data_IF_487943810100
#
_entry.id   IF_487943810100
#
_cell.length_a   1.000
_cell.length_b   1.000
_cell.length_c   1.000
_cell.angle_alpha   90.00
_cell.angle_beta   90.00
_cell.angle_gamma   90.00
#
_symmetry.space_group_name_H-M   'P 1'
#
loop_
_entity.id
_entity.type
_entity.pdbx_description
1 polymer ?
#
# COMPACT_ATOMS: atom_id res chain seq x y z
N UNK A 1 -22.48 -15.40 3.91
CA UNK A 1 -21.98 -15.56 5.17
C UNK A 1 -21.34 -17.26 4.44
N UNK A 2 -21.59 -18.32 4.08
CA UNK A 2 -20.87 -19.23 4.10
C UNK A 2 -20.03 -19.12 2.93
N UNK A 3 -20.18 -18.13 1.89
CA UNK A 3 -18.64 -17.90 1.11
C UNK A 3 -17.68 -17.40 1.72
N UNK A 4 -18.15 -16.29 2.82
CA UNK A 4 -16.32 -16.13 3.08
C UNK A 4 -16.24 -16.74 4.25
N UNK A 5 -16.63 -17.80 5.07
CA UNK A 5 -15.87 -18.36 5.90
C UNK A 5 -15.28 -19.74 4.83
N UNK A 6 -16.04 -20.14 3.68
CA UNK A 6 -14.93 -21.09 3.18
C UNK A 6 -13.82 -20.77 2.00
N UNK A 7 -13.82 -19.09 2.07
CA UNK A 7 -12.90 -18.51 1.29
C UNK A 7 -11.57 -18.37 2.10
N UNK A 8 -12.08 -18.34 3.36
CA UNK A 8 -11.13 -18.05 4.94
C UNK A 8 -10.20 -19.56 5.04
N UNK A 9 -10.87 -20.50 4.67
CA UNK A 9 -10.98 -22.04 4.36
C UNK A 9 -9.71 -22.23 3.73
N UNK A 10 -9.80 -21.48 2.71
CA UNK A 10 -9.14 -22.27 1.51
C UNK A 10 -7.95 -20.50 1.12
N UNK A 11 -7.94 -20.04 1.31
CA UNK A 11 -7.13 -18.53 1.20
C UNK A 11 -6.80 -18.23 3.11
N UNK A 12 -5.35 -18.94 3.40
CA UNK A 12 -4.95 -18.15 4.37
C UNK A 12 -3.73 -17.35 4.19
N UNK A 13 -3.42 -16.48 2.99
CA UNK A 13 -2.81 -15.68 2.67
C UNK A 13 -2.88 -14.22 1.98
N UNK A 14 -2.68 -13.43 2.23
CA UNK A 14 -3.03 -12.24 0.92
C UNK A 14 -1.89 -11.60 0.48
N UNK A 15 -1.79 -11.92 -0.94
CA UNK A 15 -0.69 -11.67 -2.27
C UNK A 15 -0.95 -10.61 -2.57
N UNK A 16 0.67 -9.83 -2.58
CA UNK A 16 0.63 -8.46 -2.88
C UNK A 16 2.07 -8.61 -4.16
N UNK A 17 1.84 -8.39 -5.26
CA UNK A 17 2.94 -8.05 -6.28
C UNK A 17 3.19 -6.35 -5.92
N UNK A 18 4.54 -5.88 -5.63
CA UNK A 18 5.26 -4.87 -5.69
C UNK A 18 6.13 -4.41 -6.95
N UNK A 19 5.75 -3.51 -7.60
CA UNK A 19 6.67 -3.14 -8.76
C UNK A 19 6.95 -1.93 -8.57
N UNK A 20 8.31 -1.88 -9.51
CA UNK A 20 9.01 -0.33 -9.38
C UNK A 20 10.39 -0.96 -9.69
N UNK A 21 10.80 0.79 -10.19
CA UNK A 21 12.43 0.85 -10.48
C UNK A 21 13.45 0.66 -9.30
N UNK A 22 14.37 0.37 -9.70
CA UNK A 22 15.72 0.95 -8.45
C UNK A 22 15.64 1.60 -7.59
N UNK A 23 14.94 1.64 -5.94
CA UNK A 23 15.59 2.79 -4.91
C UNK A 23 13.81 3.32 -4.90
N UNK A 24 12.76 2.66 -5.98
CA UNK A 24 11.11 3.61 -5.84
C UNK A 24 10.93 3.50 -4.61
N UNK A 25 11.06 2.65 -3.24
CA UNK A 25 11.10 2.32 -2.32
C UNK A 25 10.09 1.51 -1.52
N UNK A 26 10.38 0.58 -2.48
CA UNK A 26 9.47 -0.74 -2.44
C UNK A 26 9.56 -1.63 -1.25
N UNK A 27 11.10 -1.56 -0.44
CA UNK A 27 11.04 -2.50 0.78
C UNK A 27 10.82 -1.94 2.28
N UNK A 28 10.71 0.05 1.38
CA UNK A 28 10.81 1.01 2.98
C UNK A 28 8.92 0.90 2.86
N UNK A 29 8.09 0.56 1.63
CA UNK A 29 6.65 0.46 1.96
C UNK A 29 5.92 -1.06 2.61
N UNK A 30 7.03 -2.13 2.33
CA UNK A 30 6.88 -3.41 2.54
C UNK A 30 7.00 -3.39 4.64
N UNK A 31 8.24 -2.75 4.56
CA UNK A 31 8.71 -3.18 6.09
C UNK A 31 7.40 -2.02 7.12
N UNK A 32 7.17 -0.96 6.81
CA UNK A 32 6.11 0.02 6.78
C UNK A 32 4.33 -0.61 7.56
N UNK A 33 4.01 -1.57 5.84
CA UNK A 33 3.10 -1.91 5.76
C UNK A 33 2.77 -3.31 7.35
N UNK A 34 4.01 -3.89 7.22
CA UNK A 34 4.55 -4.99 7.97
C UNK A 34 4.55 -4.81 9.68
N UNK A 35 4.74 -3.32 9.76
CA UNK A 35 4.98 -2.42 10.87
C UNK A 35 6.43 -3.43 11.57
N UNK A 36 7.19 -3.27 10.94
CA UNK A 36 8.55 -4.52 10.27
C UNK A 36 9.90 -3.29 10.27
N UNK A 37 10.88 -3.40 10.88
CA UNK A 37 12.36 -2.95 11.17
C UNK A 37 13.28 -3.98 10.34
N UNK A 38 12.77 -5.06 10.12
CA UNK A 38 13.75 -6.49 9.73
C UNK A 38 13.23 -6.55 7.77
N UNK A 39 14.19 -6.93 7.73
CA UNK A 39 13.92 -7.64 6.02
C UNK A 39 13.29 -8.81 6.02
N UNK A 40 12.22 -9.12 5.23
CA UNK A 40 11.66 -9.93 5.22
C UNK A 40 12.40 -11.31 4.92
N UNK A 41 11.74 -12.75 5.57
CA UNK A 41 12.50 -13.56 5.03
C UNK A 41 11.78 -14.53 3.77
N UNK A 42 13.16 -14.78 2.83
CA UNK A 42 12.32 -15.17 1.49
C UNK A 42 12.49 -16.74 1.51
N UNK A 43 11.44 -16.73 0.63
CA UNK A 43 11.43 -18.48 0.74
C UNK A 43 10.53 -18.89 -0.89
N UNK A 44 11.38 -20.25 -1.34
CA UNK A 44 11.52 -20.25 -2.87
C UNK A 44 9.40 -20.61 -2.89
N UNK A 45 9.01 -21.01 -4.53
CA UNK A 45 7.79 -21.15 -4.66
C UNK A 45 7.29 -22.61 -4.07
N UNK A 46 8.64 -23.14 -3.99
CA UNK A 46 8.22 -24.60 -3.50
C UNK A 46 8.28 -24.50 -1.68
N UNK A 47 8.26 -23.32 -0.87
CA UNK A 47 8.07 -22.68 0.64
C UNK A 47 9.72 -23.07 1.04
N UNK A 48 10.39 -23.37 0.82
CA UNK A 48 11.91 -23.51 1.38
C UNK A 48 12.16 -22.82 1.42
N UNK A 49 12.66 -22.06 2.47
CA UNK A 49 13.54 -20.71 3.16
C UNK A 49 14.66 -20.77 2.54
N UNK A 50 15.02 -19.34 1.79
CA UNK A 50 16.39 -19.31 1.02
C UNK A 50 17.32 -18.34 1.96
N UNK A 51 18.61 -18.90 1.66
CA UNK A 51 19.79 -18.08 2.66
C UNK A 51 19.64 -16.87 1.84
N UNK A 52 19.13 -15.52 2.78
CA UNK A 52 19.57 -14.02 2.37
C UNK A 52 21.25 -13.73 1.73
N UNK A 53 22.39 -14.65 1.79
CA UNK A 53 23.51 -14.46 0.97
C UNK A 53 23.52 -15.12 -0.34
N UNK A 54 22.64 -15.74 -0.85
CA UNK A 54 22.48 -16.44 -1.71
C UNK A 54 21.75 -15.49 -2.67
N UNK A 55 20.52 -14.61 -1.57
CA UNK A 55 19.82 -13.71 -2.46
C UNK A 55 20.48 -12.80 -2.76
N UNK A 56 21.41 -12.38 -2.33
CA UNK A 56 22.45 -11.50 -2.07
C UNK A 56 23.36 -11.17 -3.32
N UNK A 57 24.16 -12.47 -3.46
CA UNK A 57 25.00 -12.86 -4.43
C UNK A 57 24.58 -12.94 -5.86
N UNK A 58 22.76 -13.21 -5.66
CA UNK A 58 22.34 -12.96 -7.28
C UNK A 58 21.40 -11.99 -7.64
N UNK A 59 21.17 -11.33 -6.76
CA UNK A 59 20.69 -9.56 -6.76
C UNK A 59 22.29 -8.77 -7.30
N UNK A 60 23.10 -9.07 -7.09
CA UNK A 60 24.86 -8.36 -7.28
C UNK A 60 24.56 -9.10 -9.30
N UNK A 61 24.41 -10.01 -9.45
CA UNK A 61 24.43 -10.51 -10.55
C UNK A 61 23.32 -9.98 -11.56
N UNK A 62 22.22 -9.41 -11.15
CA UNK A 62 20.72 -8.96 -11.68
C UNK A 62 20.23 -10.38 -11.67
N UNK A 63 20.22 -11.46 -10.87
CA UNK A 63 19.42 -12.61 -11.33
C UNK A 63 18.36 -12.27 -9.80
N UNK A 64 17.49 -12.26 -10.28
CA UNK A 64 16.24 -11.46 -9.49
C UNK A 64 14.84 -12.98 -9.63
N UNK A 65 14.47 -13.63 -8.95
CA UNK A 65 13.06 -14.46 -8.52
C UNK A 65 12.19 -13.82 -8.49
N UNK A 66 11.06 -13.37 -9.34
CA UNK A 66 9.75 -12.92 -8.81
C UNK A 66 8.62 -13.45 -8.22
N UNK A 67 9.05 -15.01 -8.45
CA UNK A 67 8.13 -16.28 -7.81
C UNK A 67 8.67 -16.13 -6.39
N UNK A 68 9.56 -15.51 -5.98
CA UNK A 68 9.98 -15.72 -4.33
C UNK A 68 9.16 -15.15 -3.77
N UNK A 69 8.49 -15.51 -2.36
CA UNK A 69 7.80 -15.20 -0.94
C UNK A 69 8.85 -14.20 -0.89
N UNK A 70 8.47 -13.28 -0.33
CA UNK A 70 8.83 -12.33 0.80
C UNK A 70 8.19 -12.24 2.16
N UNK A 71 8.35 -13.02 3.22
CA UNK A 71 7.23 -13.22 4.52
C UNK A 71 8.07 -12.10 5.70
N UNK A 72 7.29 -11.55 6.37
CA UNK A 72 7.92 -10.75 7.32
C UNK A 72 6.98 -11.36 8.79
N UNK A 73 8.04 -11.73 9.51
CA UNK A 73 7.88 -12.39 10.56
C UNK A 73 6.55 -11.50 11.68
N UNK A 74 6.63 -10.26 11.25
CA UNK A 74 5.35 -9.32 12.03
C UNK A 74 4.09 -9.14 11.67
N UNK A 75 4.55 -9.56 10.19
CA UNK A 75 2.84 -9.93 9.89
C UNK A 75 2.98 -11.34 8.46
N UNK A 76 2.81 -12.60 9.08
CA UNK A 76 3.39 -13.75 8.42
C UNK A 76 2.38 -13.92 7.22
N UNK A 77 1.23 -13.58 7.33
CA UNK A 77 -0.16 -13.35 6.19
C UNK A 77 -0.09 -12.57 5.47
N UNK A 78 0.92 -12.14 5.24
CA UNK A 78 1.17 -11.30 3.77
C UNK A 78 2.59 -12.39 3.25
N UNK A 79 1.95 -12.13 1.83
CA UNK A 79 3.17 -12.66 1.04
C UNK A 79 3.33 -11.72 -0.16
N UNK A 80 4.72 -11.14 -0.19
CA UNK A 80 5.08 -10.27 -1.24
C UNK A 80 5.88 -10.76 -2.23
N UNK A 81 5.55 -10.45 -3.26
CA UNK A 81 6.59 -10.76 -4.62
C UNK A 81 6.84 -9.05 -5.08
N UNK A 82 8.31 -9.28 -4.93
CA UNK A 82 9.00 -7.75 -5.31
C UNK A 82 9.75 -8.15 -7.10
N UNK A 83 8.99 -7.23 -7.77
CA UNK A 83 9.61 -7.14 -9.06
C UNK A 83 11.27 -7.42 -9.22
N UNK A 84 11.54 -6.76 -8.08
CA UNK A 84 13.40 -6.83 -8.60
C UNK A 84 14.04 -6.80 -9.65
N UNK A 85 14.69 -5.62 -9.90
CA UNK A 85 15.16 -5.63 -11.61
C UNK A 85 14.45 -5.12 -12.30
N UNK A 86 13.76 -4.06 -12.38
CA UNK A 86 12.99 -3.09 -13.49
C UNK A 86 13.82 -1.95 -13.43
N UNK A 87 15.31 -1.88 -13.65
CA UNK A 87 16.05 -0.59 -13.38
C UNK A 87 16.24 -0.63 -14.79
N UNK A 88 16.47 -1.11 -15.30
CA UNK A 88 16.74 -0.95 -17.11
C UNK A 88 15.55 -1.03 -17.91
N UNK A 89 14.25 -1.13 -17.40
CA UNK A 89 12.89 -0.96 -18.44
C UNK A 89 13.22 -2.06 -19.48
N UNK A 90 13.77 -2.37 -19.37
CA UNK A 90 14.01 -3.25 -20.93
C UNK A 90 13.39 -4.24 -21.10
N UNK A 91 12.80 -4.69 -22.21
CA UNK A 91 11.40 -5.65 -22.82
C UNK A 91 11.58 -6.89 -22.23
N UNK A 92 12.43 -7.36 -21.68
CA UNK A 92 12.86 -8.64 -20.81
C UNK A 92 12.20 -8.32 -19.34
N UNK A 93 12.59 -7.65 -18.73
CA UNK A 93 11.89 -6.76 -17.55
C UNK A 93 10.10 -6.61 -17.42
N UNK A 94 9.57 -6.72 -18.46
CA UNK A 94 8.19 -5.94 -18.66
C UNK A 94 7.72 -7.24 -19.15
N UNK A 95 8.26 -8.14 -19.71
CA UNK A 95 7.46 -9.59 -20.01
C UNK A 95 7.81 -10.54 -19.20
N UNK A 96 8.70 -10.58 -18.12
CA UNK A 96 8.96 -11.52 -16.50
C UNK A 96 7.74 -11.13 -15.78
N UNK A 97 7.45 -9.52 -15.70
CA UNK A 97 6.56 -9.17 -14.78
C UNK A 97 4.96 -9.28 -15.10
N UNK A 98 5.12 -9.22 -16.61
CA UNK A 98 3.13 -9.59 -17.05
C UNK A 98 3.07 -11.07 -17.12
N UNK A 99 3.78 -11.86 -18.01
CA UNK A 99 4.25 -13.52 -17.56
C UNK A 99 4.07 -13.80 -16.04
N UNK A 100 4.12 -13.16 -15.49
CA UNK A 100 4.42 -13.51 -14.05
C UNK A 100 2.59 -13.10 -13.31
N UNK A 101 1.74 -12.02 -13.92
CA UNK A 101 0.66 -11.46 -13.53
C UNK A 101 -0.49 -12.88 -14.09
N UNK A 102 -0.17 -12.52 -15.63
CA UNK A 102 -0.64 -14.08 -16.01
C UNK A 102 -0.88 -14.80 -15.70
N UNK A 103 0.19 -15.88 -15.13
CA UNK A 103 0.38 -17.02 -14.76
C UNK A 103 -0.41 -17.37 -13.48
N UNK A 104 -0.09 -15.96 -12.54
CA UNK A 104 -0.80 -15.96 -11.46
C UNK A 104 -2.41 -15.63 -11.47
N UNK A 105 -2.93 -14.98 -12.58
CA UNK A 105 -4.05 -14.65 -13.19
C UNK A 105 -5.08 -16.13 -13.58
N UNK A 106 -4.04 -16.69 -14.05
CA UNK A 106 -4.33 -18.33 -14.66
C UNK A 106 -4.45 -19.33 -13.78
N UNK A 107 -3.83 -19.43 -12.84
CA UNK A 107 -3.95 -19.87 -11.68
C UNK A 107 -5.13 -20.56 -10.89
N UNK A 108 -6.13 -21.81 -10.97
CA UNK A 108 -7.38 -21.90 -10.34
C UNK A 108 -7.24 -22.00 -8.99
N UNK A 109 -5.75 -22.44 -8.66
CA UNK A 109 -5.81 -22.11 -7.11
C UNK A 109 -5.82 -20.61 -6.44
N UNK A 110 -6.75 -20.17 -5.79
CA UNK A 110 -7.05 -19.36 -5.31
C UNK A 110 -5.84 -19.00 -4.02
N UNK A 111 -5.41 -19.66 -3.78
CA UNK A 111 -4.15 -19.62 -2.64
C UNK A 111 -3.08 -19.12 -3.45
N UNK A 112 -2.86 -19.33 -4.55
CA UNK A 112 -1.72 -18.69 -5.23
C UNK A 112 -1.85 -17.52 -6.44
N UNK A 113 -3.39 -17.02 -6.51
CA UNK A 113 -3.44 -16.16 -7.00
C UNK A 113 -2.99 -14.91 -6.23
N UNK A 114 -2.75 -13.44 -7.39
CA UNK A 114 -2.27 -12.23 -6.87
C UNK A 114 -3.87 -11.69 -6.35
N UNK A 115 -3.52 -11.14 -5.07
CA UNK A 115 -5.12 -10.24 -4.88
C UNK A 115 -4.58 -8.61 -4.87
N UNK A 116 -3.46 -8.31 -4.83
CA UNK A 116 -3.27 -6.44 -5.71
C UNK A 116 -2.04 -6.69 -6.40
N UNK A 117 -1.53 -5.49 -6.97
CA UNK A 117 -0.90 -4.32 -7.42
C UNK A 117 -0.73 -3.75 -6.67
N UNK A 118 0.63 -3.41 -6.18
CA UNK A 118 1.10 -1.93 -6.21
C UNK A 118 2.32 -1.58 -6.82
N UNK A 119 2.09 -0.45 -7.42
CA UNK A 119 3.36 0.04 -8.39
C UNK A 119 3.69 1.36 -7.77
N UNK A 120 4.74 1.31 -7.67
CA UNK A 120 5.80 2.39 -6.66
C UNK A 120 6.40 3.24 -7.94
N UNK A 121 5.65 4.81 -7.87
CA UNK A 121 6.46 6.03 -9.23
C UNK A 121 7.38 6.61 -8.27
N UNK A 122 8.40 6.59 -7.95
CA UNK A 122 9.16 7.47 -7.53
C UNK A 122 9.33 9.20 -8.45
N UNK A 123 8.74 10.33 -7.67
CA UNK A 123 8.89 11.52 -8.09
C UNK A 123 9.77 12.32 -7.90
N UNK A 124 10.72 11.85 -7.46
CA UNK A 124 12.50 12.15 -7.82
C UNK A 124 13.17 12.75 -8.42
N UNK A 125 12.51 11.72 -10.08
CA UNK A 125 13.43 11.47 -11.08
C UNK A 125 12.99 12.64 -12.07
N UNK A 126 13.99 13.20 -13.09
CA UNK A 126 14.35 14.19 -14.04
C UNK A 126 12.77 14.24 -15.01
N UNK A 127 12.78 12.99 -15.06
CA UNK A 127 11.39 13.05 -16.13
C UNK A 127 9.89 12.15 -15.30
N UNK A 128 8.85 12.98 -15.74
CA UNK A 128 7.59 11.82 -15.36
C UNK A 128 7.69 10.67 -16.14
N UNK A 129 6.85 9.50 -15.66
CA UNK A 129 7.05 8.46 -16.20
C UNK A 129 7.90 7.83 -17.74
N UNK A 130 8.99 7.57 -17.34
CA UNK A 130 9.97 6.31 -18.18
C UNK A 130 9.08 5.53 -19.09
N UNK A 131 10.07 5.33 -20.32
CA UNK A 131 9.46 4.49 -21.14
C UNK A 131 8.17 3.19 -21.27
N UNK A 132 9.17 2.67 -19.72
CA UNK A 132 8.97 1.12 -19.32
C UNK A 132 7.72 1.18 -18.49
N UNK A 133 7.92 2.66 -17.84
CA UNK A 133 6.51 2.52 -17.25
C UNK A 133 5.15 2.97 -18.24
N UNK A 134 5.54 3.64 -19.14
CA UNK A 134 4.51 3.90 -20.40
C UNK A 134 4.14 2.21 -20.56
N UNK A 135 5.14 1.80 -21.30
CA UNK A 135 4.72 0.09 -21.67
C UNK A 135 4.13 -0.61 -20.84
N UNK A 136 4.50 -0.40 -19.31
CA UNK A 136 3.93 -1.19 -18.45
C UNK A 136 2.55 -0.85 -18.15
N UNK A 137 1.85 0.30 -18.37
CA UNK A 137 0.52 0.80 -18.54
C UNK A 137 -0.16 0.49 -19.86
N UNK A 138 0.88 -0.04 -20.68
CA UNK A 138 0.26 0.26 -21.80
C UNK A 138 -0.34 -1.35 -22.29
N UNK A 139 1.10 -2.28 -21.88
CA UNK A 139 0.82 -3.19 -22.29
C UNK A 139 0.27 -4.84 -21.41
N UNK A 140 0.61 -3.98 -20.27
CA UNK A 140 0.28 -5.56 -19.08
C UNK A 140 -0.76 -5.32 -18.79
N UNK A 141 -2.22 -6.06 -18.68
CA UNK A 141 -3.31 -6.15 -18.09
C UNK A 141 -2.96 -6.88 -17.23
N UNK A 142 -3.88 -6.48 -15.84
CA UNK A 142 -3.96 -6.29 -14.46
C UNK A 142 -5.37 -7.82 -14.63
N UNK A 143 -5.74 -7.97 -15.19
CA UNK A 143 -7.32 -9.18 -15.36
C UNK A 143 -8.32 -8.19 -14.44
N UNK A 144 -8.47 -8.99 -12.99
CA UNK A 144 -9.06 -8.43 -11.91
C UNK A 144 -8.89 -7.92 -11.24
N UNK A 145 -7.30 -7.96 -10.44
CA UNK A 145 -6.65 -7.92 -9.89
C UNK A 145 -6.30 -6.41 -9.81
N UNK A 146 -6.56 -5.66 -8.41
CA UNK A 146 -6.73 -4.21 -8.82
C UNK A 146 -5.24 -3.32 -8.61
N UNK A 147 -4.65 -2.26 -9.35
CA UNK A 147 -3.60 -1.83 -10.01
C UNK A 147 -3.39 -0.89 -8.75
N UNK A 148 -2.97 -0.70 -7.87
CA UNK A 148 -2.85 0.61 -6.80
C UNK A 148 -1.48 1.34 -7.13
N UNK A 149 -1.26 2.93 -7.74
CA UNK A 149 -0.27 3.64 -8.16
C UNK A 149 0.41 3.93 -6.51
N UNK A 150 1.67 4.17 -5.94
CA UNK A 150 1.89 4.78 -4.82
C UNK A 150 2.73 5.49 -5.34
N UNK A 151 2.85 6.56 -5.66
CA UNK A 151 4.11 7.95 -5.69
C UNK A 151 4.59 7.81 -4.46
N UNK A 152 6.06 7.82 -4.69
CA UNK A 152 7.08 7.82 -3.49
C UNK A 152 7.99 9.15 -3.61
N UNK A 153 8.57 9.07 -3.04
CA UNK A 153 9.99 10.79 -2.65
C UNK A 153 8.99 12.23 -3.21
N UNK A 154 7.87 11.69 -2.71
CA UNK A 154 6.93 13.25 -3.06
C UNK A 154 8.20 14.43 -2.44
N UNK A 155 9.12 14.37 -1.56
CA UNK A 155 9.95 15.20 -0.79
C UNK A 155 10.74 15.53 -2.06
N UNK A 156 11.04 14.92 -3.03
CA UNK A 156 12.06 14.96 -4.43
C UNK A 156 11.16 16.13 -5.16
N UNK A 157 9.83 16.07 -5.02
CA UNK A 157 8.68 16.42 -6.03
C UNK A 157 8.28 18.09 -5.57
N UNK A 158 8.27 18.14 -4.34
CA UNK A 158 8.57 19.73 -3.58
C UNK A 158 9.58 20.28 -3.49
N UNK A 159 10.82 19.67 -3.77
CA UNK A 159 12.02 20.24 -3.45
C UNK A 159 12.10 21.58 -5.21
N UNK A 160 11.78 20.22 -6.17
CA UNK A 160 11.87 20.75 -7.77
C UNK A 160 10.61 22.21 -7.61
N UNK A 161 9.30 21.63 -7.38
CA UNK A 161 8.23 22.88 -7.52
C UNK A 161 9.01 23.65 -6.51
N UNK A 162 9.55 23.94 -5.15
CA UNK A 162 10.34 25.24 -4.96
C UNK A 162 11.78 25.77 -5.78
N UNK A 163 11.95 24.89 -6.47
CA UNK A 163 13.01 25.28 -7.62
C UNK A 163 12.28 26.27 -8.75
N UNK A 164 11.18 25.92 -9.04
CA UNK A 164 10.63 26.17 -10.33
C UNK A 164 10.07 27.61 -9.91
N UNK A 165 9.40 27.49 -8.60
CA UNK A 165 9.51 28.87 -8.07
C UNK A 165 10.03 29.77 -8.53
N UNK A 166 11.36 29.90 -7.49
CA UNK A 166 12.63 30.56 -7.44
C UNK A 166 13.18 30.79 -8.55
N UNK A 167 12.95 29.61 -9.97
CA UNK A 167 13.10 30.38 -11.42
C UNK A 167 12.47 31.31 -12.11
N UNK A 168 10.76 31.15 -11.52
CA UNK A 168 9.66 32.23 -11.71
C UNK A 168 10.11 33.91 -11.16
N UNK A 169 11.43 33.97 -10.39
CA UNK A 169 11.73 35.23 -9.64
C UNK A 169 10.88 34.94 -8.10
N UNK A 170 9.84 33.91 -8.04
CA UNK A 170 9.43 34.65 -6.90
C UNK A 170 10.58 34.26 -5.42
N UNK A 171 10.55 34.97 -4.38
CA UNK A 171 10.92 35.01 -3.15
C UNK A 171 10.72 33.30 -1.99
N UNK A 172 12.08 33.81 -1.23
CA UNK A 172 11.85 32.40 -0.65
C UNK A 172 10.78 32.27 0.21
N UNK A 173 9.96 33.52 0.67
CA UNK A 173 8.89 32.67 1.27
C UNK A 173 8.23 32.45 0.88
N UNK A 174 7.43 33.47 -0.25
CA UNK A 174 6.28 32.97 -1.53
C UNK A 174 6.86 31.49 -1.84
N UNK A 175 7.84 30.75 -2.18
CA UNK A 175 8.21 30.34 -3.11
C UNK A 175 8.24 28.72 -1.78
N UNK A 176 8.54 28.70 -0.73
CA UNK A 176 7.98 27.90 0.44
C UNK A 176 6.61 27.76 0.66
N UNK A 177 5.82 28.80 0.49
CA UNK A 177 3.97 28.92 0.77
C UNK A 177 3.76 27.88 -0.62
N UNK A 178 3.93 28.54 -1.61
CA UNK A 178 3.59 27.80 -3.02
C UNK A 178 4.03 26.05 -3.36
N UNK A 179 5.41 25.84 -2.67
CA UNK A 179 5.61 24.31 -3.25
C UNK A 179 4.73 23.28 -3.06
N UNK A 180 4.43 22.92 -2.00
CA UNK A 180 3.56 21.66 -2.33
C UNK A 180 2.13 21.95 -2.71
N UNK A 181 1.69 23.16 -3.45
CA UNK A 181 0.84 22.86 -3.83
C UNK A 181 1.34 23.50 -5.55
N UNK A 182 2.12 23.58 -5.96
CA UNK A 182 2.63 23.47 -7.16
C UNK A 182 3.12 22.00 -7.26
N UNK A 183 3.85 21.00 -6.36
CA UNK A 183 3.94 20.13 -6.37
C UNK A 183 2.94 19.00 -6.43
N UNK A 184 1.88 19.30 -6.07
CA UNK A 184 0.79 18.30 -6.21
C UNK A 184 0.09 18.50 -7.62
N UNK A 185 0.36 19.83 -7.75
CA UNK A 185 -0.28 20.67 -9.49
C UNK A 185 0.65 19.37 -10.64
N UNK A 186 1.91 19.69 -10.51
CA UNK A 186 2.53 18.67 -10.95
C UNK A 186 2.37 17.11 -10.96
N UNK A 187 2.22 16.69 -9.55
CA UNK A 187 1.85 15.16 -9.47
C UNK A 187 1.05 14.68 -10.49
N UNK A 188 -0.28 15.64 -10.13
CA UNK A 188 -1.15 15.34 -11.26
C UNK A 188 -1.40 15.59 -12.82
N UNK A 189 -0.58 16.75 -13.17
CA UNK A 189 -0.65 17.33 -14.44
C UNK A 189 0.51 15.88 -15.39
N UNK A 190 1.40 15.88 -14.69
CA UNK A 190 2.34 15.25 -15.07
C UNK A 190 2.49 13.39 -14.75
N UNK A 191 1.88 12.87 -13.77
CA UNK A 191 1.55 11.63 -13.43
C UNK A 191 0.40 10.91 -14.05
N UNK A 192 -0.63 11.80 -12.66
CA UNK A 192 -2.15 11.22 -12.62
C UNK A 192 -2.78 11.45 -14.21
N UNK A 193 -2.53 12.21 -15.27
CA UNK A 193 -3.55 12.75 -15.58
C UNK A 193 -3.14 11.57 -17.51
N UNK A 194 -1.93 11.35 -17.34
CA UNK A 194 -1.44 10.73 -18.25
C UNK A 194 -1.65 9.00 -17.65
N UNK A 195 -1.68 8.67 -16.50
CA UNK A 195 -1.99 7.05 -16.58
C UNK A 195 -3.04 7.19 -16.35
N UNK A 196 -4.64 8.46 -16.65
CA UNK A 196 -5.73 7.87 -16.52
C UNK A 196 -6.18 7.60 -17.83
N UNK A 197 -5.55 8.42 -19.17
CA UNK A 197 -5.34 7.82 -20.35
C UNK A 197 -4.44 6.75 -20.84
N UNK A 198 -4.45 5.97 -20.32
CA UNK A 198 -3.99 4.70 -20.92
C UNK A 198 -4.83 3.35 -20.72
N UNK A 199 -4.41 2.36 -21.72
CA UNK A 199 -5.43 1.58 -21.35
C UNK A 199 -5.85 0.45 -20.31
N UNK A 200 -4.41 0.43 -19.73
CA UNK A 200 -4.31 -0.22 -18.27
C UNK A 200 -4.46 0.93 -17.25
N UNK A 201 -5.85 1.21 -17.03
CA UNK A 201 -5.43 2.69 -15.72
C UNK A 201 -5.73 1.83 -14.99
N UNK A 202 -4.66 2.71 -13.72
CA UNK A 202 -4.22 2.43 -12.39
C UNK A 202 -6.17 2.33 -11.53
N UNK A 203 -6.46 0.92 -10.40
CA UNK A 203 -7.56 1.58 -9.95
C UNK A 203 -7.67 2.72 -8.72
N UNK A 204 -6.81 2.51 -8.45
CA UNK A 204 -6.89 3.86 -6.97
C UNK A 204 -5.02 4.68 -7.44
N UNK A 205 -4.88 5.78 -6.74
CA UNK A 205 -3.69 6.17 -6.46
C UNK A 205 -3.57 6.93 -5.29
N UNK A 206 -2.69 6.41 -4.59
CA UNK A 206 -2.30 6.95 -3.23
C UNK A 206 -0.71 7.80 -3.22
N UNK A 207 -0.56 8.63 -2.35
CA UNK A 207 0.57 9.63 -2.45
C UNK A 207 0.99 8.95 -0.67
N UNK A 208 2.04 8.97 -0.84
CA UNK A 208 2.94 8.26 0.62
C UNK A 208 3.62 9.38 1.61
N UNK A 209 2.62 10.62 1.96
CA UNK A 209 3.16 11.60 2.78
C UNK A 209 4.09 11.05 3.85
N UNK A 210 4.91 10.87 4.86
CA UNK A 210 4.96 10.37 6.29
C UNK A 210 4.42 10.35 7.38
N UNK A 211 2.97 11.44 6.66
CA UNK A 211 2.46 11.67 7.75
C UNK A 211 0.80 12.54 8.00
N UNK A 212 -0.20 12.76 7.85
CA UNK A 212 -1.34 13.71 7.60
C UNK A 212 -1.35 14.41 8.93
N UNK A 213 -1.40 15.54 8.31
CA UNK A 213 -1.41 16.97 8.92
C UNK A 213 -3.05 16.83 8.99
N UNK A 214 -3.41 16.46 9.67
CA UNK A 214 -4.64 16.26 10.72
C UNK A 214 -4.43 16.73 12.50
N UNK A 215 -3.51 17.85 12.72
CA UNK A 215 -3.70 18.42 13.53
C UNK A 215 -2.64 19.81 13.26
N UNK A 216 -3.38 20.93 14.14
CA UNK A 216 -3.14 22.37 14.00
C UNK A 216 -1.95 22.88 14.75
N UNK A 217 -1.23 23.23 13.36
CA UNK A 217 0.32 23.89 13.75
C UNK A 217 0.69 24.90 12.89
N UNK A 218 -0.08 25.73 12.82
CA UNK A 218 0.47 27.13 11.63
C UNK A 218 1.73 27.34 11.55
N UNK A 219 2.57 27.04 13.08
CA UNK A 219 3.80 27.49 13.66
C UNK A 219 5.02 26.72 13.60
N UNK A 220 5.11 25.62 12.55
CA UNK A 220 6.53 25.08 12.12
C UNK A 220 6.67 24.75 10.24
N UNK A 221 7.22 25.58 10.15
CA UNK A 221 7.92 25.77 8.57
C UNK A 221 8.24 24.54 8.34
N UNK A 222 6.97 23.62 7.31
CA UNK A 222 7.51 22.48 6.38
C UNK A 222 8.66 21.70 6.45
N UNK A 223 8.08 20.83 7.27
CA UNK A 223 8.55 19.45 7.57
C UNK A 223 7.87 18.59 6.76
N UNK A 224 8.56 17.70 5.61
CA UNK A 224 7.40 17.10 4.70
C UNK A 224 7.92 15.47 5.91
N UNK A 225 7.23 15.07 6.18
CA UNK A 225 7.14 13.64 7.47
C UNK A 225 8.29 12.73 6.05
N UNK A 226 9.08 12.51 6.82
CA UNK A 226 9.93 11.40 6.06
C UNK A 226 9.35 9.82 6.00
N UNK A 227 9.75 9.82 5.17
CA UNK A 227 9.24 7.75 4.95
C UNK A 227 10.24 7.09 5.31
N UNK A 228 11.53 7.71 6.07
CA UNK A 228 12.51 7.26 7.12
C UNK A 228 11.86 6.76 8.15
N UNK A 229 10.80 7.76 9.14
CA UNK A 229 10.74 7.73 10.11
C UNK A 229 9.65 6.59 10.70
N UNK A 230 10.07 6.04 11.87
CA UNK A 230 9.11 4.53 12.54
C UNK A 230 7.43 4.59 12.50
N UNK A 231 7.25 5.86 12.83
CA UNK A 231 5.84 6.41 12.74
C UNK A 231 5.25 6.96 11.33
N UNK A 232 6.10 7.01 10.38
CA UNK A 232 4.46 7.10 9.27
C UNK A 232 3.97 6.10 8.75
N UNK A 233 2.91 6.56 8.75
CA UNK A 233 1.61 5.32 8.63
C UNK A 233 1.41 5.15 7.46
N UNK A 234 1.25 4.06 6.77
CA UNK A 234 0.59 3.40 5.42
C UNK A 234 -0.60 3.13 5.11
N UNK A 235 -1.47 3.91 6.22
CA UNK A 235 -2.87 4.21 6.30
C UNK A 235 -3.22 4.10 5.02
N UNK A 236 -3.42 4.99 4.67
CA UNK A 236 -3.88 5.54 3.10
C UNK A 236 -3.26 4.30 1.95
N UNK A 237 -2.09 3.86 2.05
CA UNK A 237 -2.21 3.05 0.74
C UNK A 237 -3.40 1.34 1.20
N UNK A 238 -3.11 1.23 2.68
CA UNK A 238 -4.11 0.21 3.26
C UNK A 238 -5.94 0.71 2.66
N UNK A 239 -6.08 1.83 3.59
CA UNK A 239 -7.47 2.16 2.77
C UNK A 239 -7.64 2.05 1.77
N UNK A 240 -6.66 2.21 1.00
CA UNK A 240 -7.14 2.49 -1.11
C UNK A 240 -7.27 1.03 -1.27
N UNK A 241 -6.01 -0.07 -1.08
CA UNK A 241 -6.42 -1.44 -0.75
C UNK A 241 -7.57 -1.77 -1.01
N UNK A 242 -8.21 -1.83 0.27
CA UNK A 242 -9.12 -1.93 0.74
C UNK A 242 -10.75 -1.32 -0.15
N UNK A 243 -10.44 -0.18 -0.98
CA UNK A 243 -11.32 0.24 -1.54
C UNK A 243 -11.43 -0.25 -2.65
N UNK A 244 -10.33 -0.41 -3.48
CA UNK A 244 -10.41 -1.37 -5.02
C UNK A 244 -10.56 -2.70 -4.52
N UNK A 245 -10.41 -3.32 -3.28
CA UNK A 245 -11.60 -5.09 -3.39
C UNK A 245 -12.84 -4.99 -3.77
N UNK A 246 -13.13 -5.54 -4.88
CA UNK A 246 -14.37 -5.47 -5.31
C UNK A 246 -15.23 -6.65 -4.54
N UNK A 247 -14.38 -8.06 -4.56
CA UNK A 247 -14.54 -9.06 -3.86
C UNK A 247 -14.96 -9.15 -2.55
N UNK A 248 -15.71 -9.36 -1.70
CA UNK A 248 -16.15 -9.31 -0.33
C UNK A 248 -15.31 -10.39 0.91
N UNK A 249 -14.95 -11.40 0.20
CA UNK A 249 -14.30 -12.19 0.89
C UNK A 249 -12.55 -12.12 0.70
N UNK A 250 -11.98 -11.48 -0.49
CA UNK A 250 -11.14 -10.85 -0.80
C UNK A 250 -10.99 -9.37 0.28
N UNK A 251 -11.67 -8.73 0.51
CA UNK A 251 -11.42 -7.60 1.40
C UNK A 251 -11.70 -8.17 2.79
N UNK A 252 -12.55 -9.42 3.01
CA UNK A 252 -12.62 -9.86 4.32
C UNK A 252 -11.19 -10.09 4.63
N UNK A 253 -10.75 -11.01 3.84
CA UNK A 253 -9.08 -11.81 3.89
C UNK A 253 -8.37 -10.81 4.41
N UNK A 254 -8.00 -9.43 3.26
CA UNK A 254 -7.58 -8.38 3.54
C UNK A 254 -7.61 -7.68 5.01
N UNK A 255 -8.65 -7.67 5.50
CA UNK A 255 -8.72 -6.73 6.72
C UNK A 255 -8.62 -7.93 7.88
N UNK A 256 -8.81 -9.23 7.32
CA UNK A 256 -8.10 -10.28 8.45
C UNK A 256 -6.72 -10.23 9.01
N UNK A 257 -5.86 -10.18 8.12
CA UNK A 257 -4.31 -10.31 8.04
C UNK A 257 -3.83 -8.48 8.68
N UNK A 258 -5.03 -7.61 8.49
CA UNK A 258 -4.23 -6.10 9.50
C UNK A 258 -4.05 -6.53 10.67
N UNK A 259 -4.36 -7.53 11.43
CA UNK A 259 -4.54 -7.60 12.51
C UNK A 259 -3.69 -6.94 13.57
N UNK A 260 -2.42 -6.57 12.78
CA UNK A 260 -1.48 -6.24 14.13
C UNK A 260 -1.86 -4.07 13.75
N UNK A 261 -2.92 -3.56 12.74
CA UNK A 261 -3.57 -2.86 12.86
C UNK A 261 -4.74 -2.13 13.38
N UNK A 262 -4.73 -2.19 14.49
CA UNK A 262 -5.87 -2.56 15.31
C UNK A 262 -7.14 -1.22 15.13
N UNK A 263 -6.39 0.32 14.78
CA UNK A 263 -7.10 1.29 14.40
C UNK A 263 -7.64 1.36 12.84
N UNK A 264 -7.38 0.20 11.92
CA UNK A 264 -7.70 0.19 10.98
C UNK A 264 -9.20 -0.74 11.19
N UNK A 265 -8.41 -1.84 11.71
CA UNK A 265 -9.59 -2.74 11.96
C UNK A 265 -10.81 -1.96 12.35
N UNK A 266 -10.81 -1.53 13.45
CA UNK A 266 -11.99 -0.73 13.86
C UNK A 266 -12.20 0.26 12.81
N UNK A 267 -11.76 1.07 12.02
CA UNK A 267 -12.05 1.87 11.09
C UNK A 267 -13.04 1.56 9.86
N UNK A 268 -12.66 -0.01 9.29
CA UNK A 268 -12.88 -0.71 8.14
C UNK A 268 -14.12 -1.24 8.74
N UNK A 269 -14.34 -2.07 10.18
CA UNK A 269 -15.45 -2.39 10.59
C UNK A 269 -16.89 -1.41 10.70
N UNK A 270 -15.94 -0.38 11.19
CA UNK A 270 -17.14 1.01 11.33
C UNK A 270 -17.98 1.19 10.15
N UNK A 271 -16.99 1.37 8.81
CA UNK A 271 -17.51 1.98 7.52
C UNK A 271 -18.42 0.93 7.05
N UNK A 272 -18.13 -0.64 7.20
CA UNK A 272 -18.84 -1.71 6.47
C UNK A 272 -20.30 -1.76 7.48
N UNK A 273 -20.24 -1.61 8.34
CA UNK A 273 -21.62 -2.00 9.63
C UNK A 273 -22.32 -0.22 9.33
N UNK A 274 -21.96 1.06 9.04
CA UNK A 274 -22.81 1.75 9.00
C UNK A 274 -23.30 1.40 7.27
N UNK A 275 -22.89 0.86 6.03
CA UNK A 275 -23.11 0.31 5.02
C UNK A 275 -24.16 -1.31 4.59
N UNK A 276 -24.00 -1.87 5.55
CA UNK A 276 -23.91 -3.17 5.70
C UNK A 276 -24.48 -3.58 7.29
N UNK A 277 -25.65 -4.53 7.72
CA UNK A 277 -26.31 -5.20 8.43
C UNK A 277 -25.45 -6.81 8.86
N UNK A 278 -24.26 -6.70 8.66
CA UNK A 278 -23.64 -8.08 8.53
C UNK A 278 -21.86 -8.60 9.78
N UNK A 279 -22.03 -7.05 10.72
CA UNK A 279 -20.98 -7.32 11.55
C UNK A 279 -21.20 -8.49 12.55
N UNK A 280 -22.55 -8.68 13.18
CA UNK A 280 -22.57 -8.99 14.31
C UNK A 280 -22.13 -10.72 14.41
N UNK A 281 -21.55 -11.57 13.46
CA UNK A 281 -21.19 -12.91 13.50
C UNK A 281 -19.20 -12.94 13.00
N UNK A 282 -18.66 -11.98 12.51
CA UNK A 282 -17.30 -12.44 12.25
C UNK A 282 -16.28 -11.77 13.14
N UNK A 283 -16.05 -11.22 14.51
CA UNK A 283 -15.82 -10.80 15.36
C UNK A 283 -16.43 -12.60 16.72
N UNK A 284 -15.92 -12.96 17.03
CA UNK A 284 -16.08 -13.17 18.36
C UNK A 284 -16.86 -12.48 19.08
N UNK A 285 -18.11 -12.61 19.48
CA UNK A 285 -18.52 -11.45 20.38
C UNK A 285 -17.94 -11.44 21.39
N UNK A 286 -17.29 -12.51 21.98
CA UNK A 286 -15.95 -12.02 22.75
C UNK A 286 -14.90 -11.26 22.93
N UNK A 287 -14.17 -11.54 21.24
CA UNK A 287 -13.18 -10.68 21.28
C UNK A 287 -13.33 -9.14 20.95
N UNK A 288 -14.94 -8.64 20.87
CA UNK A 288 -15.59 -7.23 21.07
C UNK A 288 -15.73 -7.01 22.62
N UNK A 289 -15.91 -7.48 23.12
CA UNK A 289 -16.44 -7.85 24.78
C UNK A 289 -15.24 -7.90 25.46
N UNK A 290 -14.31 -8.87 25.70
CA UNK A 290 -13.11 -8.73 26.26
C UNK A 290 -12.67 -7.48 25.76
N UNK A 291 -12.17 -6.84 25.32
CA UNK A 291 -11.94 -5.73 24.56
C UNK A 291 -12.03 -4.32 24.91
N UNK A 292 -13.63 -4.27 25.03
CA UNK A 292 -14.21 -2.92 25.61
C UNK A 292 -14.11 -3.27 27.31
N UNK A 293 -14.30 -4.87 28.04
CA UNK A 293 -13.53 -4.52 29.14
C UNK A 293 -11.79 -4.88 29.42
N UNK A 294 -11.30 -5.20 28.63
CA UNK A 294 -9.78 -4.48 28.69
C UNK A 294 -9.35 -3.22 28.82
N UNK A 295 -10.50 -2.35 27.79
CA UNK A 295 -9.64 -0.57 27.42
C UNK A 295 -10.29 -0.29 28.46
N UNK A 296 -11.75 -0.57 29.53
CA UNK A 296 -12.31 -0.03 30.86
C UNK A 296 -11.33 -0.39 31.54
N UNK A 297 -10.20 -1.37 31.91
CA UNK A 297 -9.01 -1.42 32.81
C UNK A 297 -7.95 -0.82 32.75
N UNK A 298 -7.85 -0.88 31.45
CA UNK A 298 -6.51 0.04 30.99
C UNK A 298 -6.31 1.78 31.34
N UNK A 299 -7.79 1.60 30.94
CA UNK A 299 -7.97 3.91 30.56
C UNK A 299 -9.05 4.17 31.51
N UNK A 300 -8.88 4.74 33.00
CA UNK A 300 -9.92 5.50 33.17
C UNK A 300 -10.51 6.70 32.94
N UNK A 301 -11.15 6.41 31.86
CA UNK A 301 -11.88 7.45 30.86
C UNK A 301 -13.80 7.71 31.96
N UNK A 302 -13.62 8.88 32.14
CA UNK A 302 -14.41 9.37 33.14
C UNK A 302 -15.31 9.79 32.15
N UNK A 303 -16.42 8.88 32.85
CA UNK A 303 -18.08 8.54 32.18
C UNK A 303 -18.70 10.02 31.65
N UNK A 304 -18.61 10.04 30.15
CA UNK A 304 -19.41 11.17 29.52
C UNK A 304 -19.58 11.18 28.09
N UNK A 305 -19.14 10.08 26.94
CA UNK A 305 -19.04 10.46 25.99
C UNK A 305 -20.26 8.96 25.32
N UNK A 306 -21.24 7.91 25.89
CA UNK A 306 -21.30 6.87 25.74
C UNK A 306 -23.47 7.23 25.56
N UNK A 307 -23.62 8.31 26.17
CA UNK A 307 -25.15 8.44 26.03
C UNK A 307 -26.04 8.73 25.16
N UNK A 308 -25.87 9.33 23.99
CA UNK A 308 -25.69 10.06 22.63
C UNK A 308 -26.57 8.82 21.71
N UNK A 309 -25.74 7.47 21.75
CA UNK A 309 -26.84 6.96 20.51
C UNK A 309 -27.19 6.18 20.84
N UNK A 310 -27.33 5.72 21.78
CA UNK A 310 -28.81 4.38 22.30
C UNK A 310 -30.06 4.98 22.32
N UNK A 311 -30.63 6.66 21.90
CA UNK A 311 -31.66 6.98 22.51
C UNK A 311 -32.93 7.23 20.92
N UNK A 312 -32.65 6.99 19.97
CA UNK A 312 -33.34 6.86 18.73
C UNK A 312 -33.57 5.82 18.36
N UNK A 313 -34.62 5.32 18.27
CA UNK A 313 -35.14 3.85 18.35
C UNK A 313 -36.30 3.49 18.92
N UNK A 314 -37.55 4.08 18.66
CA UNK A 314 -39.06 3.92 19.35
C UNK A 314 -39.87 3.47 18.59
#
# INVERSE_FOLDING_TARGET
>A
MDKAIDVRSKISHFRILIIGRANAGKTTILKKVCNSVEDPEIYSPDGKKIDPEIVKESAERGEHNIYDQLIFKSNPQFIFHDSRGFEGGSVDEIEKVTDFIEYRAKTDELSKQLHAIWYCLPTDGNRPLLEAEDQFFRISGTGKVPLIVIFTKFDGLVTKAFQELRAEGKNIRTANTGKVELAQRMLTTNYRDPLNGVEFKPSAYVRLDGGSASDISLILLIVLPDMRQEHSNCIELINQTAKTLTDDALLLLFVSVQRNNIDLCIRLAVRRSVYCNVFDALLPTRFIADYFTEIKDRNQWSSGLLRSSLMFGG
#
